data_IF_160576327890
#
_entry.id   IF_160576327890
#
_cell.length_a   1.000
_cell.length_b   1.000
_cell.length_c   1.000
_cell.angle_alpha   90.00
_cell.angle_beta   90.00
_cell.angle_gamma   90.00
#
_symmetry.space_group_name_H-M   'P 1'
#
loop_
_entity.id
_entity.type
_entity.pdbx_description
1 polymer ?
#
# COMPACT_ATOMS: atom_id res chain seq x y z
N UNK A 1 -17.21 4.78 -7.06
CA UNK A 1 -17.09 5.80 -7.69
C UNK A 1 -15.57 6.71 -8.01
N UNK A 2 -15.01 6.42 -7.28
CA UNK A 2 -12.94 6.50 -7.30
C UNK A 2 -13.13 6.14 -8.83
N UNK A 3 -13.10 5.45 -9.48
CA UNK A 3 -12.86 4.66 -10.53
C UNK A 3 -13.37 5.58 -11.71
N UNK A 4 -14.78 6.00 -11.36
CA UNK A 4 -15.53 6.78 -12.56
C UNK A 4 -14.83 8.24 -12.35
N UNK A 5 -14.37 9.00 -11.31
CA UNK A 5 -13.85 9.78 -11.26
C UNK A 5 -12.53 10.16 -11.96
N UNK A 6 -11.54 9.32 -12.31
CA UNK A 6 -10.29 8.96 -12.33
C UNK A 6 -10.89 8.78 -14.41
N UNK A 7 -11.35 8.05 -14.95
CA UNK A 7 -11.74 8.00 -16.50
C UNK A 7 -12.36 9.44 -16.93
N UNK A 8 -13.50 9.83 -16.08
CA UNK A 8 -13.76 11.47 -16.60
C UNK A 8 -12.42 12.15 -16.57
N UNK A 9 -11.66 12.48 -15.67
CA UNK A 9 -10.50 13.32 -15.25
C UNK A 9 -9.78 13.08 -16.83
N UNK A 10 -9.26 11.77 -16.91
CA UNK A 10 -8.84 10.97 -18.14
C UNK A 10 -8.98 11.70 -19.41
N UNK A 11 -10.12 11.54 -20.00
CA UNK A 11 -10.75 11.81 -20.46
C UNK A 11 -11.13 13.32 -20.31
N UNK A 12 -10.93 14.35 -19.90
CA UNK A 12 -11.57 15.45 -19.68
C UNK A 12 -10.34 16.53 -20.56
N UNK A 13 -8.95 15.69 -19.69
CA UNK A 13 -7.95 16.42 -20.08
C UNK A 13 -7.59 16.02 -21.16
N UNK A 14 -7.37 14.93 -21.64
CA UNK A 14 -6.96 14.62 -23.25
C UNK A 14 -7.68 15.09 -24.63
N UNK A 15 -9.22 15.66 -24.11
CA UNK A 15 -9.94 16.66 -24.89
C UNK A 15 -9.44 17.98 -24.81
N UNK A 16 -9.12 18.59 -24.05
CA UNK A 16 -8.66 19.96 -23.84
C UNK A 16 -7.47 19.97 -24.55
N UNK A 17 -6.55 19.10 -24.19
CA UNK A 17 -5.00 18.78 -25.29
C UNK A 17 -5.20 18.15 -26.16
N UNK A 18 -5.95 18.34 -26.96
CA UNK A 18 -6.45 17.59 -28.08
C UNK A 18 -6.02 16.08 -28.75
N UNK A 19 -5.73 15.70 -27.87
CA UNK A 19 -5.13 14.16 -27.96
C UNK A 19 -5.87 12.74 -28.02
N UNK A 20 -5.63 11.99 -28.82
CA UNK A 20 -6.45 11.08 -29.45
C UNK A 20 -7.41 10.36 -27.48
N UNK A 21 -8.54 10.24 -27.83
CA UNK A 21 -9.03 9.55 -26.33
C UNK A 21 -9.09 7.64 -26.79
N UNK A 22 -7.49 7.93 -25.88
CA UNK A 22 -7.44 5.94 -25.68
C UNK A 22 -7.85 6.18 -24.24
N UNK A 23 -9.71 6.29 -24.42
CA UNK A 23 -10.56 5.59 -23.20
C UNK A 23 -10.41 4.07 -22.93
N UNK A 24 -10.37 3.59 -24.06
CA UNK A 24 -10.31 2.06 -23.88
C UNK A 24 -8.90 1.06 -23.53
N UNK A 25 -7.99 1.62 -23.23
CA UNK A 25 -6.81 1.05 -22.78
C UNK A 25 -7.48 0.68 -21.36
N UNK A 26 -7.96 1.31 -20.81
CA UNK A 26 -8.75 1.11 -19.02
C UNK A 26 -7.67 1.43 -17.85
N UNK A 27 -6.18 1.82 -18.87
CA UNK A 27 -4.81 2.62 -17.55
C UNK A 27 -5.44 3.49 -17.01
N UNK A 28 -6.89 4.21 -16.53
CA UNK A 28 -6.84 5.00 -15.96
C UNK A 28 -7.88 4.56 -14.47
N UNK A 29 -8.49 3.43 -14.93
CA UNK A 29 -8.93 2.25 -13.68
C UNK A 29 -8.04 1.42 -13.21
N UNK A 30 -7.14 0.86 -14.00
CA UNK A 30 -5.69 0.01 -13.65
C UNK A 30 -5.14 1.21 -12.06
N UNK A 31 -5.15 2.60 -12.43
CA UNK A 31 -4.33 3.58 -11.75
C UNK A 31 -5.27 3.64 -10.59
N UNK A 32 -6.49 3.87 -10.65
CA UNK A 32 -6.87 4.01 -10.32
C UNK A 32 -8.15 3.31 -8.30
N UNK A 33 -7.89 2.02 -9.17
CA UNK A 33 -7.72 0.76 -8.32
C UNK A 33 -6.22 0.80 -7.63
N UNK A 34 -5.04 0.69 -8.24
CA UNK A 34 -4.28 0.92 -7.06
C UNK A 34 -3.81 1.85 -6.46
N UNK A 35 -4.11 3.21 -6.79
CA UNK A 35 -4.44 4.02 -5.74
C UNK A 35 -5.69 3.95 -4.47
N UNK A 36 -6.56 2.96 -4.95
CA UNK A 36 -7.34 2.90 -3.46
C UNK A 36 -7.26 1.74 -3.29
N UNK A 37 -6.03 1.13 -3.29
CA UNK A 37 -5.50 -0.12 -2.39
C UNK A 37 -4.67 0.27 -1.50
N UNK A 38 -4.01 1.41 -1.57
CA UNK A 38 -2.85 1.59 -0.81
C UNK A 38 -3.42 3.28 0.31
N UNK A 39 -4.62 3.06 0.10
CA UNK A 39 -5.08 4.39 0.68
C UNK A 39 -5.66 3.94 1.92
N UNK A 40 -6.34 4.66 3.03
CA UNK A 40 -7.35 4.32 4.08
C UNK A 40 -8.57 4.46 3.50
N UNK A 41 -9.31 3.31 4.53
CA UNK A 41 -10.42 3.50 4.06
C UNK A 41 -11.36 4.56 4.45
N UNK A 42 -11.43 5.24 5.22
CA UNK A 42 -11.80 6.32 6.26
C UNK A 42 -11.10 7.80 5.16
N UNK A 43 -10.74 7.54 4.32
CA UNK A 43 -10.37 8.97 3.38
C UNK A 43 -11.35 9.84 3.10
N UNK A 44 -11.91 11.18 3.64
CA UNK A 44 -12.41 11.70 2.71
C UNK A 44 -12.05 11.84 1.35
N UNK A 45 -13.60 11.69 0.32
CA UNK A 45 -14.01 11.85 -0.52
C UNK A 45 -13.13 12.82 -1.70
N UNK A 46 -12.79 14.23 -1.20
CA UNK A 46 -12.36 15.46 -1.84
C UNK A 46 -10.74 14.79 -1.73
N UNK A 47 -10.52 14.49 -0.62
CA UNK A 47 -8.88 14.20 -0.28
C UNK A 47 -8.86 13.13 -1.41
N UNK A 48 -9.30 12.22 -1.82
CA UNK A 48 -9.14 10.98 -3.12
C UNK A 48 -9.64 12.07 -4.48
N UNK A 49 -10.01 12.96 -4.55
CA UNK A 49 -10.47 13.70 -5.76
C UNK A 49 -9.02 14.45 -6.19
N UNK A 50 -8.19 15.03 -4.85
CA UNK A 50 -6.73 15.62 -5.18
C UNK A 50 -6.09 14.74 -5.70
N UNK A 51 -5.99 13.28 -4.76
CA UNK A 51 -4.57 12.58 -5.35
C UNK A 51 -4.64 12.11 -6.37
N UNK A 52 -6.05 11.88 -6.73
CA UNK A 52 -6.68 11.30 -8.27
C UNK A 52 -6.45 12.25 -9.44
N UNK A 53 -6.40 13.50 -9.28
CA UNK A 53 -6.00 14.65 -10.39
C UNK A 53 -4.41 14.67 -10.63
N UNK A 54 -3.79 14.47 -8.89
CA UNK A 54 -2.35 14.38 -9.03
C UNK A 54 -1.81 13.05 -9.45
N UNK A 55 -2.45 12.22 -9.54
CA UNK A 55 -1.83 10.78 -9.48
C UNK A 55 -2.35 10.78 -11.63
N UNK A 56 -3.22 11.17 -12.11
CA UNK A 56 -3.50 11.10 -13.22
C UNK A 56 -2.45 12.74 -14.26
N UNK A 57 -3.68 13.42 -14.25
CA UNK A 57 -3.10 14.65 -14.37
C UNK A 57 -1.40 15.22 -14.88
N UNK A 58 -0.82 15.04 -13.55
CA UNK A 58 0.64 15.63 -13.31
C UNK A 58 1.65 14.35 -13.72
N UNK A 59 1.43 13.07 -13.05
CA UNK A 59 2.36 11.99 -13.04
C UNK A 59 1.98 11.54 -14.07
N UNK A 60 0.97 11.05 -15.12
CA UNK A 60 0.67 10.54 -15.99
C UNK A 60 0.60 11.47 -17.21
N UNK A 61 -0.41 12.10 -17.09
CA UNK A 61 -0.77 12.39 -18.46
C UNK A 61 0.65 13.99 -19.08
N UNK A 62 0.74 14.34 -18.00
CA UNK A 62 2.46 15.02 -18.30
C UNK A 62 3.62 15.30 -19.38
N UNK A 63 3.36 13.62 -18.71
CA UNK A 63 4.79 12.89 -19.28
C UNK A 63 4.35 12.33 -20.49
N UNK A 64 3.34 11.78 -21.11
CA UNK A 64 2.92 11.77 -22.48
C UNK A 64 2.01 10.06 -22.47
N UNK A 65 1.67 9.80 -21.00
CA UNK A 65 0.76 8.67 -20.74
C UNK A 65 1.69 7.76 -20.29
N UNK A 66 1.22 6.21 -20.85
CA UNK A 66 1.31 4.91 -20.68
C UNK A 66 2.81 4.54 -21.16
N UNK A 67 3.57 3.98 -20.35
CA UNK A 67 4.72 3.96 -21.11
C UNK A 67 6.18 5.21 -20.13
N UNK A 68 5.46 5.94 -20.73
CA UNK A 68 6.26 7.22 -20.23
C UNK A 68 6.74 7.98 -19.31
N UNK A 69 6.26 6.98 -17.94
CA UNK A 69 6.30 7.58 -16.56
C UNK A 69 7.21 7.45 -16.03
N UNK A 70 7.93 8.21 -15.01
CA UNK A 70 9.09 7.88 -14.52
C UNK A 70 8.62 7.46 -13.09
N UNK A 71 7.40 7.53 -12.59
CA UNK A 71 7.15 7.18 -11.22
C UNK A 71 5.89 6.03 -11.80
N UNK A 72 5.64 5.28 -10.51
CA UNK A 72 4.34 4.96 -11.10
C UNK A 72 3.34 5.76 -10.48
N UNK A 73 1.85 6.07 -10.99
CA UNK A 73 0.85 7.20 -10.89
C UNK A 73 0.48 6.85 -9.45
N UNK A 74 -0.14 6.02 -9.20
CA UNK A 74 -0.52 5.42 -8.17
C UNK A 74 0.24 5.76 -6.69
N UNK A 75 1.40 5.07 -6.47
CA UNK A 75 2.42 5.41 -5.91
C UNK A 75 2.44 7.12 -5.51
N UNK A 76 3.26 7.72 -6.34
CA UNK A 76 3.45 9.39 -6.28
C UNK A 76 2.22 10.04 -5.88
N UNK A 77 1.01 9.62 -5.92
CA UNK A 77 -0.53 10.13 -5.89
C UNK A 77 -0.69 9.47 -3.97
N UNK A 78 -0.38 8.28 -3.82
CA UNK A 78 -0.28 8.13 -2.55
C UNK A 78 0.57 9.17 -1.72
N UNK A 79 2.22 9.29 -2.24
CA UNK A 79 3.30 9.83 -1.59
C UNK A 79 2.56 11.35 -1.34
N UNK A 80 2.25 12.07 -2.35
CA UNK A 80 1.86 13.27 -2.65
C UNK A 80 0.30 13.30 -1.53
N UNK A 81 -0.55 12.99 -1.31
CA UNK A 81 -1.68 12.80 -0.35
C UNK A 81 -0.90 12.74 1.24
N UNK A 82 0.08 11.40 1.47
CA UNK A 82 1.00 11.63 2.52
C UNK A 82 1.49 12.71 2.80
N UNK A 83 2.19 13.55 2.17
CA UNK A 83 2.70 14.61 2.72
C UNK A 83 1.72 15.83 2.77
N UNK A 84 0.79 15.98 1.59
CA UNK A 84 -0.47 17.56 2.39
C UNK A 84 -1.29 16.86 3.41
N UNK A 85 -1.43 15.63 3.54
CA UNK A 85 -2.88 15.16 4.61
C UNK A 85 -2.43 14.28 5.31
N UNK A 86 -1.15 14.44 6.09
CA UNK A 86 -0.19 12.63 6.82
C UNK A 86 -2.10 12.54 7.65
N UNK A 87 -1.97 13.36 8.52
CA UNK A 87 -2.76 12.98 9.47
C UNK A 87 -4.25 12.09 9.22
N UNK A 88 -4.91 12.15 7.99
CA UNK A 88 -5.83 11.56 7.28
C UNK A 88 -5.40 10.14 6.85
N UNK A 89 -4.25 10.27 6.30
CA UNK A 89 -3.39 9.07 5.18
C UNK A 89 -2.76 8.05 6.65
N UNK A 90 -2.57 8.38 7.81
CA UNK A 90 -1.62 7.13 9.20
C UNK A 90 -2.91 7.12 9.67
N UNK A 91 -4.10 7.56 9.73
CA UNK A 91 -5.28 6.97 10.60
C UNK A 91 -5.87 5.65 9.70
N UNK A 92 -5.65 4.18 10.58
CA UNK A 92 -5.71 3.19 9.59
C UNK A 92 -6.96 2.65 10.27
N UNK A 93 -7.84 2.09 10.03
CA UNK A 93 -9.22 0.91 10.44
C UNK A 93 -9.03 -0.20 10.68
N UNK A 94 -9.15 -0.61 11.53
CA UNK A 94 -9.47 -2.14 12.09
C UNK A 94 -10.26 -2.99 11.60
N UNK A 95 -10.44 -3.94 10.44
CA UNK A 95 -11.59 -4.75 10.28
C UNK A 95 -11.94 -5.41 11.04
N UNK A 96 -12.85 -4.88 11.98
CA UNK A 96 -14.09 -5.50 12.74
C UNK A 96 -13.72 -6.52 14.19
N UNK A 97 -12.93 -6.54 14.57
CA UNK A 97 -12.21 -7.28 15.75
C UNK A 97 -12.74 -6.72 16.98
N UNK A 98 -13.19 -5.41 17.21
CA UNK A 98 -13.24 -4.78 18.54
C UNK A 98 -14.11 -3.67 17.88
N UNK A 99 -15.14 -3.11 18.79
CA UNK A 99 -16.47 -2.35 18.03
C UNK A 99 -16.25 -0.86 18.57
N UNK A 100 -15.41 -1.21 19.79
CA UNK A 100 -14.74 -0.05 20.33
C UNK A 100 -13.50 0.97 20.17
N UNK A 101 -12.99 0.01 18.82
CA UNK A 101 -11.50 0.89 18.65
C UNK A 101 -11.50 1.25 17.10
N UNK A 102 -11.95 2.37 16.70
CA UNK A 102 -11.80 3.18 15.75
C UNK A 102 -10.70 3.20 14.76
N UNK A 103 -9.56 3.22 15.19
CA UNK A 103 -7.94 3.55 14.65
C UNK A 103 -6.89 3.22 15.20
N UNK A 104 -6.28 2.57 14.97
CA UNK A 104 -4.92 1.96 15.80
C UNK A 104 -3.82 2.39 14.76
N UNK A 105 -2.61 2.11 15.13
CA UNK A 105 -1.36 2.38 14.45
C UNK A 105 -1.11 0.71 13.39
N UNK A 106 -0.58 1.32 12.74
CA UNK A 106 0.12 -0.08 12.06
C UNK A 106 1.09 -0.99 12.69
N UNK A 107 1.13 -2.30 12.71
CA UNK A 107 1.97 -3.14 13.47
C UNK A 107 3.32 -2.03 12.88
N UNK A 108 3.77 -2.02 12.02
CA UNK A 108 5.14 -1.24 11.53
C UNK A 108 5.61 0.16 12.15
N UNK A 109 4.44 0.73 12.69
CA UNK A 109 4.42 1.80 13.14
C UNK A 109 4.75 1.65 14.58
N UNK A 110 4.45 0.88 15.34
CA UNK A 110 4.73 0.34 17.03
C UNK A 110 6.20 -0.19 16.75
N UNK A 111 6.16 -0.86 16.11
CA UNK A 111 8.03 -1.72 15.78
C UNK A 111 9.07 0.01 15.16
N UNK A 112 8.46 0.54 14.64
CA UNK A 112 9.72 1.91 14.12
C UNK A 112 9.50 2.51 15.43
N UNK A 113 9.11 1.93 16.97
CA UNK A 113 9.59 2.75 18.31
C UNK A 113 10.88 2.29 18.60
N UNK A 114 11.01 1.12 18.42
CA UNK A 114 12.32 -0.05 18.33
C UNK A 114 12.13 -0.28 19.99
N UNK A 115 11.02 0.12 21.08
CA UNK A 115 11.56 -0.32 22.31
C UNK A 115 10.75 -1.50 22.95
N UNK A 116 11.60 -2.31 23.48
CA UNK A 116 10.49 -3.78 24.06
C UNK A 116 9.37 -3.47 24.72
N UNK A 117 8.93 -2.52 25.06
CA UNK A 117 7.21 -2.26 25.74
C UNK A 117 6.52 -1.86 24.60
N UNK A 118 6.82 -1.39 23.43
CA UNK A 118 6.15 -1.39 22.03
C UNK A 118 6.49 -2.69 21.32
N UNK A 119 7.15 -3.38 21.18
CA UNK A 119 6.85 -4.92 20.70
C UNK A 119 6.25 -5.91 21.57
N UNK A 120 6.48 -5.98 22.78
CA UNK A 120 5.66 -7.01 23.82
C UNK A 120 4.05 -6.84 23.35
N UNK A 121 3.66 -4.93 23.34
CA UNK A 121 2.64 -4.27 22.97
C UNK A 121 1.76 -5.13 22.14
N UNK A 122 2.74 -5.10 21.10
CA UNK A 122 2.50 -5.45 19.43
C UNK A 122 2.22 -6.70 19.58
N UNK A 123 2.77 -7.44 20.29
CA UNK A 123 2.57 -9.18 20.20
C UNK A 123 1.47 -9.50 21.44
N UNK A 124 1.05 -8.83 22.26
CA UNK A 124 -0.20 -8.64 23.13
C UNK A 124 -1.13 -8.89 22.08
N UNK A 125 -1.53 -7.34 21.38
CA UNK A 125 -2.45 -6.85 20.50
C UNK A 125 -2.60 -8.33 19.18
N UNK A 126 -1.59 -8.54 18.79
CA UNK A 126 -1.62 -9.10 17.17
C UNK A 126 -0.88 -10.40 17.13
N UNK A 127 -1.42 -11.79 17.26
CA UNK A 127 -0.75 -12.79 16.70
C UNK A 127 -0.11 -12.37 15.74
N UNK A 128 0.69 -13.43 14.97
CA UNK A 128 1.38 -13.89 13.48
C UNK A 128 0.50 -14.30 12.75
N UNK A 129 -0.81 -15.10 13.50
CA UNK A 129 -1.78 -15.79 12.78
C UNK A 129 -2.64 -14.55 12.58
N UNK A 130 -2.67 -13.67 13.11
CA UNK A 130 -4.17 -12.62 12.51
C UNK A 130 -3.54 -11.41 11.51
N UNK A 131 -2.12 -11.46 11.74
CA UNK A 131 -1.32 -10.73 10.50
C UNK A 131 -0.91 -11.44 9.32
N UNK A 132 -0.75 -12.88 9.37
CA UNK A 132 -1.28 -13.47 8.06
C UNK A 132 -2.10 -13.74 7.21
N UNK A 133 -3.61 -13.49 8.46
CA UNK A 133 -5.25 -13.82 7.97
C UNK A 133 -5.57 -12.55 7.28
N UNK A 134 -4.94 -11.00 8.35
CA UNK A 134 -5.10 -9.93 7.79
C UNK A 134 -6.41 -9.06 8.69
N UNK A 135 -6.28 -9.37 10.02
CA UNK A 135 -6.72 -8.71 11.43
C UNK A 135 -6.07 -7.44 11.58
N UNK A 136 -5.09 -6.53 11.27
CA UNK A 136 -4.68 -5.92 11.26
C UNK A 136 -5.10 -4.54 10.86
N UNK A 137 -4.69 -3.56 10.99
CA UNK A 137 -4.85 -2.35 10.60
C UNK A 137 -4.07 -1.84 9.56
N UNK A 138 -4.26 -1.44 8.28
CA UNK A 138 -3.73 -1.11 7.21
C UNK A 138 -4.27 -0.63 6.30
N UNK A 139 -3.60 -0.29 4.71
CA UNK A 139 -4.28 0.16 3.28
C UNK A 139 -5.16 -1.41 3.35
N UNK A 140 -6.20 -0.75 2.46
CA UNK A 140 -7.05 -2.20 1.88
C UNK A 140 -6.47 -2.98 1.15
N UNK A 141 -5.28 -2.84 0.44
CA UNK A 141 -4.47 -3.40 -0.56
C UNK A 141 -3.21 -4.32 0.36
N UNK A 142 -3.03 -4.22 1.73
CA UNK A 142 -1.85 -4.37 2.33
C UNK A 142 -2.25 -5.26 3.42
N UNK A 143 -3.87 -5.62 3.47
CA UNK A 143 -3.97 -6.01 5.19
C UNK A 143 -3.77 -7.82 5.33
N UNK A 144 -4.06 -8.45 4.51
CA UNK A 144 -3.65 -10.06 4.48
C UNK A 144 -2.43 -10.63 3.47
N UNK A 145 -1.43 -10.58 4.43
CA UNK A 145 0.21 -11.69 3.76
C UNK A 145 -0.69 -12.79 2.82
N UNK A 146 -1.55 -13.50 3.44
CA UNK A 146 -2.18 -14.36 2.61
C UNK A 146 -2.46 -14.30 1.24
N UNK A 147 -3.33 -13.10 1.23
CA UNK A 147 -3.59 -12.91 -0.33
C UNK A 147 -2.62 -12.37 -1.33
N UNK A 148 -1.95 -12.06 -0.65
CA UNK A 148 -0.54 -11.42 -1.33
C UNK A 148 0.09 -12.19 -1.66
N UNK A 149 0.93 -13.18 -0.90
CA UNK A 149 1.23 -14.51 -1.26
C UNK A 149 1.12 -15.45 -2.39
N UNK A 150 -0.72 -15.66 -2.26
CA UNK A 150 -1.66 -16.24 -3.52
C UNK A 150 -0.95 -15.41 -4.51
N UNK A 151 -1.79 -13.89 -4.71
CA UNK A 151 -1.17 -13.01 -5.85
C UNK A 151 0.36 -13.03 -6.20
N UNK A 152 1.01 -13.49 -5.49
CA UNK A 152 2.45 -12.74 -6.13
C UNK A 152 2.67 -14.64 -6.69
N UNK A 153 2.28 -15.79 -6.14
CA UNK A 153 2.18 -16.81 -6.66
C UNK A 153 2.12 -16.98 -7.91
N UNK A 154 0.32 -15.99 -7.97
CA UNK A 154 0.18 -16.49 -9.47
C UNK A 154 0.34 -15.59 -10.73
N UNK A 155 1.41 -14.75 -10.02
CA UNK A 155 2.17 -13.86 -10.77
C UNK A 155 3.47 -14.14 -11.81
N UNK A 156 3.91 -15.32 -10.37
CA UNK A 156 4.89 -16.02 -10.76
C UNK A 156 5.09 -16.78 -11.90
N UNK A 157 3.21 -17.42 -11.69
CA UNK A 157 3.17 -18.69 -12.86
C UNK A 157 2.76 -17.80 -14.20
N UNK A 158 1.98 -17.03 -14.10
CA UNK A 158 2.02 -15.87 -15.10
C UNK A 158 3.15 -15.71 -15.61
N UNK A 159 4.45 -15.98 -15.27
CA UNK A 159 6.09 -14.96 -15.10
C UNK A 159 5.54 -13.98 -15.93
N UNK A 160 4.82 -13.36 -15.29
CA UNK A 160 4.56 -11.70 -15.30
C UNK A 160 6.02 -10.33 -14.40
N UNK A 161 6.25 -11.62 -13.46
CA UNK A 161 7.09 -11.09 -12.18
C UNK A 161 8.27 -12.36 -12.92
N UNK A 162 9.93 -11.34 -12.50
CA UNK A 162 10.99 -12.87 -12.43
C UNK A 162 10.68 -13.33 -10.96
N UNK A 163 11.23 -14.60 -9.99
CA UNK A 163 11.48 -15.08 -8.89
C UNK A 163 12.71 -14.25 -8.03
N UNK A 164 13.44 -13.54 -8.91
CA UNK A 164 14.70 -13.27 -8.21
C UNK A 164 14.50 -11.94 -8.09
N UNK A 165 13.39 -10.95 -8.02
CA UNK A 165 13.23 -9.86 -7.52
C UNK A 165 12.45 -9.83 -5.96
N UNK A 166 11.36 -11.09 -5.91
CA UNK A 166 10.65 -11.15 -4.63
C UNK A 166 11.44 -11.83 -3.85
N UNK A 167 12.00 -12.75 -4.25
CA UNK A 167 13.25 -13.70 -3.43
C UNK A 167 14.24 -12.72 -2.89
N UNK A 168 14.67 -11.75 -3.58
CA UNK A 168 15.84 -11.44 -3.31
C UNK A 168 15.10 -10.17 -2.03
N UNK A 169 14.28 -9.06 -2.53
CA UNK A 169 13.91 -7.86 -1.70
C UNK A 169 13.69 -8.74 -0.06
N UNK A 170 12.75 -10.02 -0.28
CA UNK A 170 12.18 -10.62 0.94
C UNK A 170 13.23 -11.11 2.01
N UNK A 171 13.90 -11.85 1.06
CA UNK A 171 15.32 -12.54 1.89
C UNK A 171 16.35 -11.35 1.90
N UNK A 172 16.41 -10.08 2.07
CA UNK A 172 17.00 -9.14 2.10
C UNK A 172 16.52 -8.53 3.84
N UNK A 173 15.13 -8.20 3.54
CA UNK A 173 14.15 -7.70 5.10
C UNK A 173 14.66 -8.45 5.60
N UNK A 174 14.38 -10.25 5.83
CA UNK A 174 14.67 -11.09 6.64
C UNK A 174 15.78 -10.80 7.23
N UNK A 175 17.06 -11.16 6.81
CA UNK A 175 18.32 -11.16 7.12
C UNK A 175 18.59 -10.06 7.42
N UNK A 176 18.42 -8.10 7.23
CA UNK A 176 18.44 -7.10 7.93
C UNK A 176 17.97 -6.96 9.40
N UNK A 177 16.38 -7.42 9.38
CA UNK A 177 15.71 -7.65 10.31
C UNK A 177 16.29 -8.91 11.77
N UNK A 178 16.42 -9.82 11.38
CA UNK A 178 17.57 -10.66 11.89
C UNK A 178 18.79 -10.36 12.58
N UNK A 179 19.80 -9.66 12.02
CA UNK A 179 21.00 -9.07 12.78
C UNK A 179 20.39 -7.41 13.42
N UNK A 180 19.00 -6.74 13.08
CA UNK A 180 19.05 -5.68 13.12
C UNK A 180 18.40 -5.84 14.89
N UNK A 181 17.62 -7.08 15.33
CA UNK A 181 16.76 -7.56 16.33
C UNK A 181 17.41 -6.68 17.85
N UNK A 182 16.37 -5.95 18.18
CA UNK A 182 17.08 -5.35 19.39
C UNK A 182 17.25 -5.97 20.39
N UNK A 183 18.00 -5.87 21.71
CA UNK A 183 18.38 -6.43 23.07
C UNK A 183 17.54 -7.38 23.58
N UNK A 184 16.98 -8.34 23.89
CA UNK A 184 15.90 -8.35 24.67
C UNK A 184 14.91 -9.37 24.20
N UNK A 185 14.98 -9.07 22.60
CA UNK A 185 13.52 -9.68 21.62
C UNK A 185 14.29 -10.70 20.91
N UNK A 186 13.16 -11.50 21.14
CA UNK A 186 13.80 -13.05 19.89
C UNK A 186 14.27 -12.54 18.54
N UNK A 187 14.96 -12.55 17.99
CA UNK A 187 15.59 -12.36 16.88
C UNK A 187 14.92 -13.01 15.97
N UNK A 188 14.14 -14.35 16.02
CA UNK A 188 12.97 -14.99 14.72
C UNK A 188 11.83 -14.41 14.88
N UNK A 189 11.62 -13.76 16.00
CA UNK A 189 10.32 -13.34 16.40
C UNK A 189 10.25 -11.89 15.76
N UNK A 190 11.00 -10.99 15.65
CA UNK A 190 11.53 -9.78 15.74
C UNK A 190 11.40 -9.92 13.99
N UNK A 191 12.07 -10.44 13.26
CA UNK A 191 12.01 -11.17 11.90
C UNK A 191 10.73 -11.59 11.15
N UNK A 192 9.96 -12.23 11.44
CA UNK A 192 8.61 -12.66 11.21
C UNK A 192 7.50 -10.98 11.34
N UNK A 193 7.58 -10.77 12.53
CA UNK A 193 6.80 -9.39 12.85
C UNK A 193 7.11 -8.55 11.41
N UNK A 194 8.09 -8.49 11.07
CA UNK A 194 8.96 -7.60 10.31
C UNK A 194 8.37 -7.79 8.79
N UNK A 195 8.55 -9.32 8.72
CA UNK A 195 8.33 -9.98 7.25
C UNK A 195 6.97 -9.93 6.92
N UNK A 196 6.21 -10.25 8.06
CA UNK A 196 4.39 -9.97 7.63
C UNK A 196 3.75 -8.96 7.85
N UNK A 197 4.14 -8.03 9.06
CA UNK A 197 3.92 -6.59 9.27
C UNK A 197 4.27 -5.68 8.04
N UNK A 198 5.08 -6.01 6.74
CA UNK A 198 5.66 -4.81 6.01
C UNK A 198 6.54 -5.22 5.11
N UNK A 199 7.73 -6.45 4.94
CA UNK A 199 8.19 -6.83 4.01
C UNK A 199 7.38 -7.86 2.85
N UNK A 200 6.34 -8.05 3.29
CA UNK A 200 5.10 -8.92 1.89
C UNK A 200 4.69 -7.74 1.55
N UNK A 201 4.11 -6.76 2.26
CA UNK A 201 3.42 -5.24 1.99
C UNK A 201 3.99 -4.15 1.66
#
# INVERSE_FOLDING_TARGET
>A
RRQRQMCIRDRAYRKAMKKSCMVGDLSAVVTGILLSFVCPVDLPWWVIIIGAFFSIVVVKQLYGGIGCNFLNPALAGRAFLLASYATWMTTWAIPQIRPDVTSAATPMAIMKEGTEEAFTTLMSNYSIGDMFLGKVGGSLGEVSALCLLVGGVYLLIRKVISWQIPVAYIGTVAILTLIAAPAGIDNVQYMLYNVFGGGLM
#
